data_IF_801451194275
#
_entry.id   IF_801451194275
#
_cell.length_a   1.000
_cell.length_b   1.000
_cell.length_c   1.000
_cell.angle_alpha   90.00
_cell.angle_beta   90.00
_cell.angle_gamma   90.00
#
_symmetry.space_group_name_H-M   'P 1'
#
loop_
_entity.id
_entity.type
_entity.pdbx_description
1 polymer ?
#
# COMPACT_ATOMS: atom_id res chain seq x y z
N UNK A 1 15.25 60.03 44.09
CA UNK A 1 15.39 61.37 43.01
C UNK A 1 15.15 60.95 41.23
N UNK A 2 14.27 61.17 41.05
CA UNK A 2 13.68 60.55 39.13
C UNK A 2 12.78 61.94 39.48
N UNK A 3 12.90 62.90 38.11
CA UNK A 3 12.03 64.02 38.04
C UNK A 3 11.65 63.53 36.55
N UNK A 4 10.40 63.40 37.04
CA UNK A 4 9.35 62.98 35.08
C UNK A 4 9.71 64.57 34.82
N UNK A 5 10.55 64.80 34.30
CA UNK A 5 9.91 65.72 32.55
C UNK A 5 10.17 65.66 31.74
N UNK A 6 8.82 65.63 31.63
CA UNK A 6 8.20 65.72 30.18
C UNK A 6 6.76 66.02 29.75
N UNK A 7 6.45 67.43 29.63
CA UNK A 7 5.10 68.08 29.63
C UNK A 7 4.37 67.29 28.44
N UNK A 8 2.92 66.37 28.07
CA UNK A 8 2.55 65.85 27.16
C UNK A 8 1.93 66.97 26.23
N UNK A 9 2.37 67.55 25.35
CA UNK A 9 1.87 68.68 24.22
C UNK A 9 1.48 67.08 22.86
N UNK A 10 -0.11 67.57 22.50
CA UNK A 10 -0.52 67.02 22.10
C UNK A 10 -1.80 66.43 21.69
N UNK A 11 -2.65 67.24 22.61
CA UNK A 11 -4.37 66.88 22.69
C UNK A 11 -5.31 68.22 21.88
N UNK A 12 -5.41 67.11 20.83
CA UNK A 12 -6.18 68.33 20.02
C UNK A 12 -8.06 67.69 20.81
N UNK A 13 -8.45 68.89 21.49
CA UNK A 13 -9.68 68.90 21.73
C UNK A 13 -10.52 68.84 20.00
N UNK A 14 -11.21 67.39 19.78
CA UNK A 14 -12.28 67.66 18.85
C UNK A 14 -13.27 67.89 19.21
N UNK A 15 -13.98 69.34 18.62
CA UNK A 15 -15.72 69.50 18.76
C UNK A 15 -16.43 68.59 18.16
N UNK A 16 -17.55 68.60 18.64
CA UNK A 16 -18.53 67.19 18.30
C UNK A 16 -19.80 67.53 17.21
N UNK A 17 -19.53 68.60 16.37
CA UNK A 17 -20.10 68.58 15.09
C UNK A 17 -19.81 69.13 13.88
N UNK A 18 -19.06 68.21 13.33
CA UNK A 18 -18.62 68.05 11.83
C UNK A 18 -19.04 66.61 11.23
N UNK A 19 -20.04 66.50 10.25
CA UNK A 19 -20.33 65.63 9.83
C UNK A 19 -19.13 64.62 9.03
N UNK A 20 -18.58 63.48 9.14
CA UNK A 20 -17.31 62.53 8.59
C UNK A 20 -17.61 63.01 7.43
N UNK A 21 -16.63 63.09 6.38
CA UNK A 21 -16.13 63.36 5.38
C UNK A 21 -15.56 61.61 4.50
N UNK A 22 -16.57 61.07 4.06
CA UNK A 22 -16.37 59.64 3.73
C UNK A 22 -14.95 59.21 3.27
N UNK A 23 -14.09 58.94 3.88
CA UNK A 23 -12.99 58.08 3.53
C UNK A 23 -13.30 56.52 2.50
N UNK A 24 -12.52 57.03 1.42
CA UNK A 24 -12.54 56.26 0.21
C UNK A 24 -11.80 54.96 1.31
N UNK A 25 -12.72 54.00 0.79
CA UNK A 25 -12.36 52.07 1.64
C UNK A 25 -11.18 52.15 0.30
N UNK A 26 -9.83 51.66 1.52
CA UNK A 26 -8.69 50.96 0.60
C UNK A 26 -9.00 49.92 -0.33
N UNK A 27 -8.64 49.88 -1.88
CA UNK A 27 -9.24 49.16 -2.57
C UNK A 27 -8.25 48.14 -2.53
N UNK A 28 -8.97 46.72 -2.07
CA UNK A 28 -7.31 45.53 -1.80
C UNK A 28 -7.06 44.83 -2.80
N UNK A 29 -5.99 45.12 -2.86
CA UNK A 29 -4.76 44.19 -4.07
C UNK A 29 -5.15 43.05 -3.94
N UNK A 30 -5.21 42.27 -5.41
CA UNK A 30 -5.62 40.99 -5.39
C UNK A 30 -4.48 40.33 -4.61
N UNK A 31 -4.74 39.66 -3.71
CA UNK A 31 -4.03 38.61 -3.08
C UNK A 31 -2.74 38.20 -4.01
N UNK A 32 -1.61 38.24 -3.49
CA UNK A 32 -0.37 37.38 -4.30
C UNK A 32 -1.14 36.00 -4.40
N UNK A 33 -0.96 35.09 -6.00
CA UNK A 33 -1.10 33.95 -6.56
C UNK A 33 -0.64 32.94 -5.38
N UNK A 34 -1.36 31.92 -4.30
CA UNK A 34 -0.62 30.90 -3.71
C UNK A 34 0.85 30.09 -4.23
N UNK A 35 1.67 29.80 -3.72
CA UNK A 35 2.72 29.37 -4.16
C UNK A 35 1.92 27.72 -4.80
N UNK A 36 3.10 27.28 -6.04
CA UNK A 36 2.21 25.95 -6.30
C UNK A 36 3.62 24.93 -5.98
N UNK A 37 3.04 24.19 -4.74
CA UNK A 37 3.74 23.36 -4.11
C UNK A 37 4.21 22.80 -5.08
N UNK A 38 5.40 22.01 -5.15
CA UNK A 38 6.42 21.40 -6.26
C UNK A 38 5.36 20.00 -6.02
N UNK A 39 5.43 19.25 -7.32
CA UNK A 39 4.77 17.90 -7.31
C UNK A 39 5.74 16.56 -6.38
N UNK A 40 5.15 15.74 -5.85
CA UNK A 40 5.91 15.10 -4.91
C UNK A 40 5.38 13.20 -5.18
N UNK A 41 6.07 12.71 -6.06
CA UNK A 41 5.77 11.38 -6.06
C UNK A 41 5.49 10.64 -5.10
N UNK A 42 4.50 9.58 -4.50
CA UNK A 42 4.12 9.63 -3.55
C UNK A 42 4.67 7.93 -3.51
N UNK A 43 5.13 7.23 -4.45
CA UNK A 43 6.10 6.19 -4.88
C UNK A 43 7.76 6.11 -4.48
N UNK A 44 7.89 7.14 -4.57
CA UNK A 44 9.79 7.69 -4.24
C UNK A 44 9.34 7.92 -2.86
N UNK A 45 8.81 9.01 -2.39
CA UNK A 45 9.16 8.87 -1.12
C UNK A 45 9.63 8.34 0.28
N UNK A 46 10.70 8.65 0.43
CA UNK A 46 11.54 7.93 1.06
C UNK A 46 11.17 7.94 2.35
N UNK A 47 10.91 6.99 3.37
CA UNK A 47 10.06 6.48 4.47
C UNK A 47 11.33 6.03 4.90
N UNK A 48 11.86 7.59 6.49
CA UNK A 48 13.07 6.44 7.35
C UNK A 48 12.81 5.59 7.97
N UNK A 49 11.37 5.51 9.07
CA UNK A 49 11.57 4.61 10.14
C UNK A 49 9.68 4.23 9.97
N UNK A 50 9.89 3.27 10.08
CA UNK A 50 8.82 2.28 10.33
C UNK A 50 7.89 3.22 11.67
N UNK A 51 6.58 3.67 10.91
CA UNK A 51 5.78 4.06 12.31
C UNK A 51 5.71 3.18 13.27
N UNK A 52 5.48 3.26 14.62
CA UNK A 52 5.15 2.70 16.20
C UNK A 52 3.59 2.02 16.15
N UNK A 53 2.88 2.68 15.14
CA UNK A 53 1.21 2.04 14.50
C UNK A 53 1.23 0.82 14.15
N UNK A 54 -0.16 0.41 14.51
CA UNK A 54 -0.46 -0.29 14.07
C UNK A 54 -0.80 -0.49 12.31
N UNK A 55 -0.51 -1.34 11.25
CA UNK A 55 -0.10 -1.24 10.00
C UNK A 55 -0.86 -2.20 9.32
N UNK A 56 -1.89 -1.86 8.77
CA UNK A 56 -2.86 -2.59 7.57
C UNK A 56 -1.41 -3.95 6.89
N UNK A 57 -2.03 -5.08 7.55
CA UNK A 57 -0.28 -6.28 6.75
C UNK A 57 -1.42 -7.17 5.95
N UNK A 58 -1.07 -7.81 5.04
CA UNK A 58 -1.27 -9.12 4.32
C UNK A 58 -0.30 -10.49 4.88
N UNK A 59 -1.08 -11.37 5.46
CA UNK A 59 -0.24 -12.77 6.04
C UNK A 59 -0.29 -14.00 5.11
N UNK A 60 -0.06 -14.08 4.02
CA UNK A 60 -0.17 -15.37 3.54
C UNK A 60 0.87 -16.87 3.69
N UNK A 61 0.16 -17.50 3.61
CA UNK A 61 0.80 -19.13 3.34
C UNK A 61 1.47 -19.75 2.09
N UNK A 62 2.43 -19.96 2.13
CA UNK A 62 3.51 -20.12 0.72
C UNK A 62 4.21 -21.70 1.46
N UNK A 63 3.72 -21.83 -0.02
CA UNK A 63 4.23 -23.75 -0.05
C UNK A 63 5.39 -23.66 -0.81
N UNK A 64 6.74 -24.09 -0.31
CA UNK A 64 7.93 -23.86 -1.49
C UNK A 64 8.12 -26.10 -1.21
N UNK A 65 7.70 -26.13 -2.43
CA UNK A 65 8.17 -27.46 -2.59
C UNK A 65 9.57 -28.40 -3.73
N UNK A 66 10.64 -28.06 -2.60
CA UNK A 66 11.74 -28.83 -3.08
C UNK A 66 12.18 -30.26 -3.37
N UNK A 67 13.29 -30.61 -3.67
CA UNK A 67 13.80 -31.78 -4.13
C UNK A 67 13.33 -32.95 -1.97
N UNK A 68 13.79 -32.04 -1.41
CA UNK A 68 13.54 -32.74 0.09
C UNK A 68 12.21 -33.15 0.34
N UNK A 69 11.15 -32.25 -0.28
CA UNK A 69 9.88 -32.03 0.14
C UNK A 69 9.24 -30.72 0.49
N UNK A 70 7.73 -30.85 0.91
CA UNK A 70 7.53 -29.87 0.76
C UNK A 70 7.54 -29.16 1.99
N UNK A 71 7.65 -27.59 2.28
CA UNK A 71 8.03 -26.71 3.23
C UNK A 71 6.89 -25.24 3.22
N UNK A 72 6.47 -25.40 4.49
CA UNK A 72 5.41 -24.48 4.52
C UNK A 72 6.01 -22.74 5.20
N UNK A 73 5.57 -21.88 4.67
CA UNK A 73 6.55 -20.39 5.17
C UNK A 73 4.88 -19.43 5.30
N UNK A 74 5.00 -18.61 6.05
CA UNK A 74 4.57 -17.26 5.92
C UNK A 74 4.58 -16.21 5.84
N UNK A 75 4.71 -15.32 5.24
CA UNK A 75 5.24 -14.07 4.41
C UNK A 75 3.84 -12.84 4.86
N UNK A 76 4.58 -11.66 5.82
CA UNK A 76 3.99 -10.86 5.76
C UNK A 76 4.22 -9.49 5.16
N UNK A 77 3.11 -8.75 4.61
CA UNK A 77 3.45 -7.59 4.16
C UNK A 77 2.72 -6.73 4.99
N UNK A 78 3.49 -5.38 5.69
CA UNK A 78 2.92 -4.53 5.89
C UNK A 78 2.57 -3.17 4.83
N UNK A 79 1.39 -2.41 4.96
CA UNK A 79 1.41 -1.30 4.29
C UNK A 79 1.01 0.06 4.69
N UNK A 80 1.42 0.77 4.56
CA UNK A 80 1.62 2.53 5.07
C UNK A 80 0.66 3.14 3.68
N UNK A 81 0.06 3.99 3.81
CA UNK A 81 -0.84 5.47 3.29
C UNK A 81 0.79 6.19 3.22
N UNK A 82 0.99 6.47 1.87
CA UNK A 82 2.37 7.61 1.64
C UNK A 82 1.43 8.91 0.58
N UNK A 83 1.38 9.95 1.55
CA UNK A 83 0.45 11.57 0.78
C UNK A 83 1.87 11.66 -0.09
N UNK A 84 1.05 12.71 -1.70
CA UNK A 84 2.02 13.40 -2.40
C UNK A 84 1.07 14.12 -3.11
N UNK A 85 1.96 14.71 -4.40
CA UNK A 85 1.14 15.57 -5.04
C UNK A 85 1.60 15.16 -6.24
N UNK A 86 0.31 15.45 -7.38
CA UNK A 86 0.51 15.11 -8.57
C UNK A 86 -0.10 16.06 -9.59
N UNK A 87 0.58 17.00 -10.75
CA UNK A 87 -0.08 17.96 -11.10
C UNK A 87 -0.63 18.41 -9.72
N UNK A 88 -0.49 18.97 -9.09
CA UNK A 88 -0.49 20.42 -8.32
C UNK A 88 -1.71 19.65 -7.23
N UNK A 89 -1.96 18.51 -7.60
CA UNK A 89 -3.44 17.79 -6.75
C UNK A 89 -2.87 16.99 -6.00
N UNK A 90 -3.11 17.06 -4.68
CA UNK A 90 -2.77 16.39 -3.12
C UNK A 90 -3.70 14.85 -3.57
N UNK A 91 -2.50 13.87 -3.54
CA UNK A 91 -2.85 12.49 -3.98
C UNK A 91 -2.05 11.06 -2.79
N UNK A 92 -2.99 10.29 -2.57
CA UNK A 92 -2.49 9.20 -1.49
C UNK A 92 -2.38 7.97 -1.88
N UNK A 93 -1.62 7.17 -1.47
CA UNK A 93 -1.60 6.05 -1.94
C UNK A 93 -1.12 4.99 -0.86
N UNK A 94 -1.59 3.84 -1.11
CA UNK A 94 -1.05 2.65 -0.13
C UNK A 94 0.14 2.03 -0.87
N UNK A 95 1.49 1.88 0.24
CA UNK A 95 2.95 1.53 -0.38
C UNK A 95 2.82 -0.17 0.52
N UNK A 96 3.73 -0.72 0.20
CA UNK A 96 4.29 -1.93 0.90
C UNK A 96 5.64 -0.95 1.67
N UNK A 97 5.74 -1.26 3.25
CA UNK A 97 7.00 -0.73 4.06
C UNK A 97 7.68 -1.54 4.96
N UNK A 98 7.00 -2.65 4.80
CA UNK A 98 7.76 -4.00 6.05
C UNK A 98 6.98 -5.18 4.81
N UNK A 99 8.19 -6.01 5.06
CA UNK A 99 8.40 -7.39 4.80
C UNK A 99 9.08 -8.34 5.98
N UNK A 100 8.57 -9.44 6.93
CA UNK A 100 8.53 -10.32 7.74
C UNK A 100 8.14 -11.69 7.03
N UNK A 101 9.34 -12.71 7.70
CA UNK A 101 8.76 -13.35 7.84
C UNK A 101 9.79 -14.29 8.76
N UNK A 102 8.74 -14.70 9.47
CA UNK A 102 9.04 -15.43 11.57
C UNK A 102 10.12 -16.24 10.91
N UNK A 103 11.16 -16.24 11.97
CA UNK A 103 11.86 -17.19 12.51
C UNK A 103 11.80 -18.46 12.63
N UNK A 104 12.28 -19.50 12.06
CA UNK A 104 11.70 -20.69 12.36
C UNK A 104 11.33 -21.41 11.88
N UNK A 105 10.90 -20.94 10.62
CA UNK A 105 10.41 -21.87 9.35
C UNK A 105 11.53 -22.57 8.25
N UNK A 106 12.19 -22.63 8.89
CA UNK A 106 13.55 -22.99 8.07
C UNK A 106 13.99 -23.84 8.53
N UNK A 107 14.63 -24.99 7.92
CA UNK A 107 15.73 -25.62 8.51
C UNK A 107 17.12 -25.44 8.10
N UNK A 108 17.59 -24.24 7.44
CA UNK A 108 18.74 -23.56 7.78
C UNK A 108 19.23 -22.03 8.55
N UNK A 109 19.80 -21.97 9.22
CA UNK A 109 20.03 -20.71 9.96
C UNK A 109 19.09 -19.11 9.37
N UNK A 110 18.54 -19.27 9.56
CA UNK A 110 17.38 -18.24 9.36
C UNK A 110 18.21 -16.26 9.09
N UNK A 111 19.29 -16.75 9.60
CA UNK A 111 20.16 -15.34 9.44
C UNK A 111 19.83 -14.51 7.78
N UNK A 112 20.03 -15.66 6.82
CA UNK A 112 20.21 -15.22 5.46
C UNK A 112 18.45 -14.47 5.24
N UNK A 113 17.87 -15.29 5.81
CA UNK A 113 16.47 -14.48 5.50
C UNK A 113 15.85 -13.15 6.25
N UNK A 114 16.52 -13.47 7.70
CA UNK A 114 16.31 -12.40 8.59
C UNK A 114 17.04 -10.67 7.94
N UNK A 115 18.42 -11.31 7.26
CA UNK A 115 18.70 -10.69 6.30
C UNK A 115 18.53 -9.55 5.53
N UNK A 116 17.71 -10.55 4.73
CA UNK A 116 17.01 -10.88 3.16
C UNK A 116 16.13 -9.37 3.44
N UNK A 117 14.85 -9.88 4.44
CA UNK A 117 13.44 -9.66 4.95
C UNK A 117 13.89 -7.80 5.53
N UNK A 118 14.90 -7.44 6.10
CA UNK A 118 15.28 -6.25 6.70
C UNK A 118 15.70 -5.67 5.32
N UNK A 119 16.90 -6.14 4.03
CA UNK A 119 17.15 -5.26 3.15
C UNK A 119 15.87 -5.14 2.26
N UNK A 120 14.50 -6.03 2.28
CA UNK A 120 13.42 -6.02 1.55
C UNK A 120 12.80 -5.13 2.13
N UNK A 121 12.43 -4.70 3.19
CA UNK A 121 11.60 -3.80 3.87
C UNK A 121 12.83 -2.28 3.85
N UNK A 122 13.85 -2.26 3.87
CA UNK A 122 14.47 -0.80 3.66
C UNK A 122 13.81 -0.62 2.17
N UNK A 123 14.39 -1.66 1.18
CA UNK A 123 13.93 -1.28 -0.66
C UNK A 123 12.33 -0.53 -0.66
N UNK A 124 11.52 -1.27 -0.04
CA UNK A 124 9.99 -1.38 0.92
C UNK A 124 9.96 0.59 0.60
N UNK A 125 10.90 0.51 1.72
CA UNK A 125 10.48 2.40 2.59
C UNK A 125 11.22 3.25 1.46
N UNK A 126 12.12 2.94 0.97
CA UNK A 126 13.31 3.81 -0.39
C UNK A 126 12.17 3.42 -1.93
N UNK A 127 11.17 2.93 -1.84
CA UNK A 127 10.66 3.11 -3.34
C UNK A 127 11.11 2.00 -4.47
N UNK A 128 11.44 1.54 -4.07
CA UNK A 128 12.35 0.10 -5.37
C UNK A 128 11.89 -0.87 -4.74
N UNK A 129 11.33 -1.38 -4.09
CA UNK A 129 10.95 -3.00 -3.68
C UNK A 129 10.76 -3.90 -5.03
N UNK A 130 10.10 -3.41 -5.82
CA UNK A 130 10.12 -3.78 -7.36
C UNK A 130 10.72 -4.11 -7.80
N UNK A 131 11.92 -3.37 -8.16
CA UNK A 131 12.97 -3.96 -8.63
C UNK A 131 14.30 -4.76 -7.78
N UNK A 132 13.98 -4.70 -6.41
CA UNK A 132 14.34 -5.73 -5.78
C UNK A 132 14.28 -7.07 -5.61
N UNK A 133 12.72 -7.20 -5.56
CA UNK A 133 11.95 -8.37 -6.24
C UNK A 133 12.52 -9.07 -7.59
N UNK A 134 12.45 -8.21 -8.42
CA UNK A 134 12.95 -8.60 -9.79
C UNK A 134 14.41 -8.95 -9.94
N UNK A 135 14.89 -8.75 -9.36
CA UNK A 135 16.67 -9.13 -9.04
C UNK A 135 16.48 -9.91 -8.40
N UNK A 136 15.57 -10.03 -6.95
CA UNK A 136 15.86 -11.28 -6.54
C UNK A 136 15.37 -13.07 -6.97
N UNK A 137 14.48 -13.10 -8.06
CA UNK A 137 13.76 -13.43 -8.52
C UNK A 137 14.80 -14.44 -9.66
N UNK A 138 16.10 -13.71 -9.80
CA UNK A 138 16.89 -14.23 -10.80
C UNK A 138 17.69 -15.02 -9.85
N UNK A 139 18.19 -15.08 -8.71
CA UNK A 139 19.27 -15.82 -7.35
C UNK A 139 18.85 -16.94 -7.87
N UNK A 140 20.11 -17.42 -8.50
CA UNK A 140 20.15 -19.66 -8.37
C UNK A 140 20.45 -19.70 -7.25
N UNK A 141 20.33 -21.98 -7.58
CA UNK A 141 20.91 -22.16 -6.33
C UNK A 141 21.37 -23.72 -6.95
N UNK A 142 22.13 -24.48 -6.30
CA UNK A 142 22.74 -25.18 -6.92
C UNK A 142 21.62 -26.74 -6.45
N UNK A 143 20.79 -26.39 -5.31
CA UNK A 143 19.59 -27.95 -4.56
C UNK A 143 18.58 -27.73 -5.33
N UNK A 144 18.57 -27.18 -7.06
CA UNK A 144 17.65 -27.77 -7.68
C UNK A 144 15.78 -27.08 -7.41
N UNK A 145 15.31 -26.81 -8.29
CA UNK A 145 14.34 -25.73 -8.59
C UNK A 145 13.73 -26.00 -7.45
N UNK A 146 12.55 -24.52 -7.20
CA UNK A 146 11.31 -24.81 -5.77
C UNK A 146 10.42 -24.84 -7.18
N UNK A 147 9.42 -25.19 -6.66
CA UNK A 147 7.92 -25.15 -7.18
C UNK A 147 7.21 -24.24 -5.70
N UNK A 148 6.89 -22.87 -6.84
CA UNK A 148 5.81 -21.96 -5.75
C UNK A 148 5.09 -21.30 -6.73
N UNK A 149 3.41 -21.67 -6.03
CA UNK A 149 2.67 -20.94 -6.76
C UNK A 149 1.91 -21.81 -7.91
N UNK A 150 1.10 -21.43 -8.17
CA UNK A 150 0.84 -22.22 -9.99
C UNK A 150 0.14 -21.18 -11.12
N UNK A 151 0.16 -21.39 -11.92
CA UNK A 151 -0.35 -21.58 -13.48
C UNK A 151 -1.21 -21.69 -14.73
N UNK A 152 -2.10 -21.05 -14.28
CA UNK A 152 -3.31 -21.95 -15.33
C UNK A 152 -2.98 -21.71 -16.99
N UNK A 153 -2.88 -23.32 -17.19
CA UNK A 153 -2.33 -23.31 -18.56
C UNK A 153 -3.35 -23.50 -19.96
N UNK A 154 -4.46 -23.29 -18.73
CA UNK A 154 -5.36 -23.44 -20.24
C UNK A 154 -5.94 -24.99 -20.21
N UNK A 155 -7.43 -25.36 -20.06
CA UNK A 155 -7.72 -26.38 -20.70
C UNK A 155 -8.23 -27.25 -19.13
N UNK A 156 -7.81 -26.19 -18.21
CA UNK A 156 -7.95 -26.79 -16.44
C UNK A 156 -6.63 -27.29 -16.30
N UNK A 157 -5.63 -27.00 -16.87
CA UNK A 157 -4.60 -27.42 -16.54
C UNK A 157 -3.76 -26.62 -15.48
N UNK A 158 -3.67 -26.47 -14.65
CA UNK A 158 -2.63 -26.01 -13.38
C UNK A 158 -1.15 -26.72 -13.47
N UNK A 159 -0.15 -25.87 -13.38
CA UNK A 159 1.18 -26.09 -13.37
C UNK A 159 2.08 -25.74 -12.36
N UNK A 160 2.35 -26.11 -11.94
CA UNK A 160 3.48 -25.37 -10.61
C UNK A 160 4.32 -24.51 -11.14
N UNK A 161 4.84 -23.33 -10.83
CA UNK A 161 5.88 -22.66 -10.71
C UNK A 161 6.80 -23.06 -10.32
N UNK A 162 8.38 -23.08 -11.53
CA UNK A 162 9.50 -23.52 -11.20
C UNK A 162 10.25 -22.00 -10.63
N UNK A 163 11.12 -21.96 -10.06
CA UNK A 163 12.04 -20.94 -9.54
C UNK A 163 13.45 -21.11 -9.35
N UNK A 164 14.31 -20.59 -9.46
CA UNK A 164 15.85 -21.21 -9.35
C UNK A 164 16.19 -21.20 -8.25
N UNK A 165 15.80 -20.89 -6.83
CA UNK A 165 16.12 -20.78 -5.58
C UNK A 165 14.95 -20.28 -4.40
N UNK A 166 15.15 -20.97 -3.50
CA UNK A 166 14.49 -20.57 -2.16
C UNK A 166 13.56 -18.76 -1.80
N UNK A 167 14.88 -18.25 -2.72
CA UNK A 167 14.99 -17.06 -2.25
C UNK A 167 14.40 -16.44 -3.84
N UNK A 168 14.62 -17.00 -4.91
CA UNK A 168 13.27 -16.91 -5.78
C UNK A 168 11.95 -17.08 -5.32
N UNK A 169 11.89 -17.92 -5.07
CA UNK A 169 10.33 -18.26 -4.82
C UNK A 169 9.93 -17.38 -3.88
N UNK A 170 10.69 -17.13 -2.65
CA UNK A 170 9.75 -16.28 -1.89
C UNK A 170 8.84 -14.68 -2.29
N UNK A 171 10.52 -14.28 -2.99
CA UNK A 171 10.23 -12.94 -3.89
C UNK A 171 8.78 -13.09 -4.86
N UNK A 172 8.91 -14.31 -5.88
CA UNK A 172 8.02 -14.64 -6.50
C UNK A 172 6.37 -14.33 -5.04
N UNK A 173 6.55 -14.98 -4.16
CA UNK A 173 5.66 -14.94 -2.99
C UNK A 173 5.34 -13.62 -2.75
N UNK A 174 6.02 -13.19 -2.87
CA UNK A 174 5.75 -11.12 -2.16
C UNK A 174 5.37 -10.76 -3.16
N UNK A 175 5.76 -11.07 -4.64
CA UNK A 175 4.92 -9.93 -5.74
C UNK A 175 3.72 -10.11 -5.87
N UNK A 176 3.95 -11.85 -5.50
CA UNK A 176 1.81 -12.45 -5.92
C UNK A 176 1.12 -11.23 -4.79
N UNK A 177 1.46 -11.45 -3.52
CA UNK A 177 0.76 -10.39 -2.68
C UNK A 177 0.71 -9.34 -3.02
N UNK A 178 1.55 -8.42 -3.48
CA UNK A 178 1.07 -7.18 -3.63
C UNK A 178 0.70 -7.42 -5.52
N UNK A 179 0.82 -7.95 -6.37
CA UNK A 179 -0.36 -8.04 -7.19
C UNK A 179 -1.94 -8.09 -6.95
N UNK A 180 -1.84 -8.71 -5.71
CA UNK A 180 -3.23 -9.01 -5.31
C UNK A 180 -3.56 -7.90 -4.68
N UNK A 181 -2.88 -6.98 -4.09
CA UNK A 181 -2.85 -5.60 -3.32
C UNK A 181 -3.46 -4.69 -4.61
N UNK A 182 -2.92 -4.85 -5.48
CA UNK A 182 -2.81 -3.77 -6.59
C UNK A 182 -2.00 -2.83 -6.49
N UNK A 183 -0.77 -3.31 -5.83
CA UNK A 183 0.70 -2.43 -6.30
C UNK A 183 1.31 -2.86 -7.56
N UNK A 184 1.29 -3.84 -7.87
CA UNK A 184 2.24 -4.61 -8.79
C UNK A 184 0.93 -4.99 -9.57
N UNK A 185 1.74 -5.30 -10.92
CA UNK A 185 0.42 -6.03 -12.18
C UNK A 185 0.80 -7.36 -12.17
N UNK A 186 0.00 -7.92 -12.93
CA UNK A 186 0.48 -9.51 -12.98
C UNK A 186 1.46 -10.05 -13.71
N UNK A 187 2.47 -9.00 -14.35
CA UNK A 187 3.55 -9.24 -14.66
C UNK A 187 5.05 -9.04 -13.78
N UNK A 188 4.46 -8.39 -12.98
CA UNK A 188 4.84 -8.00 -11.68
C UNK A 188 5.86 -6.62 -11.29
N UNK A 189 5.01 -5.71 -12.65
CA UNK A 189 5.94 -4.35 -12.88
C UNK A 189 4.93 -3.15 -12.24
N UNK A 190 5.34 -2.09 -11.42
CA UNK A 190 5.18 -0.87 -10.89
C UNK A 190 3.74 -0.43 -11.53
N UNK A 191 2.68 -0.71 -10.98
CA UNK A 191 1.27 -0.02 -11.47
C UNK A 191 1.84 1.57 -11.71
N UNK A 192 0.81 2.17 -12.49
CA UNK A 192 1.03 3.72 -12.81
C UNK A 192 0.28 4.50 -11.38
N UNK A 193 0.96 5.27 -11.05
CA UNK A 193 0.21 6.30 -9.95
C UNK A 193 -0.83 6.50 -9.78
N UNK A 194 -1.52 7.06 -10.96
CA UNK A 194 -2.69 7.51 -11.23
C UNK A 194 -3.65 6.81 -10.85
N UNK A 195 -3.34 5.19 -11.31
CA UNK A 195 -4.42 3.76 -10.85
C UNK A 195 -4.38 3.19 -9.88
N UNK A 196 -2.77 3.70 -8.82
CA UNK A 196 -2.66 3.58 -7.50
C UNK A 196 -3.55 4.60 -6.63
N UNK A 197 -3.59 6.02 -6.41
CA UNK A 197 -4.42 7.00 -5.72
C UNK A 197 -5.78 6.53 -6.39
N UNK A 198 -6.03 6.19 -7.32
CA UNK A 198 -7.72 5.81 -7.83
C UNK A 198 -8.08 4.82 -6.72
N UNK A 199 -7.65 3.76 -7.29
CA UNK A 199 -7.95 2.52 -5.87
C UNK A 199 -7.65 2.90 -4.92
N UNK A 200 -6.49 3.45 -4.05
CA UNK A 200 -6.78 4.23 -2.79
C UNK A 200 -7.98 5.20 -1.62
N UNK A 201 -8.44 5.62 -2.92
CA UNK A 201 -9.13 6.72 -3.02
C UNK A 201 -11.05 6.32 -2.70
N UNK A 202 -11.06 4.89 -3.62
CA UNK A 202 -12.00 4.45 -3.52
C UNK A 202 -12.14 3.44 -2.04
N UNK A 203 -10.82 2.93 -1.73
CA UNK A 203 -10.93 1.92 -0.55
C UNK A 203 -11.33 3.01 0.70
N UNK A 204 -11.16 4.13 0.87
CA UNK A 204 -11.20 5.01 1.81
C UNK A 204 -13.05 5.34 1.59
N UNK A 205 -13.59 5.24 0.93
CA UNK A 205 -14.60 5.57 0.44
C UNK A 205 -15.52 4.77 1.24
N UNK A 206 -15.53 3.29 0.78
CA UNK A 206 -15.77 2.22 1.08
C UNK A 206 -15.45 1.91 2.57
N UNK A 207 -14.13 2.21 3.22
CA UNK A 207 -14.13 2.34 4.87
C UNK A 207 -15.09 3.26 5.68
N UNK A 208 -15.29 4.36 4.86
CA UNK A 208 -16.18 5.23 5.53
C UNK A 208 -17.65 5.05 5.20
N UNK A 209 -18.65 4.26 4.54
CA UNK A 209 -19.74 3.81 3.92
C UNK A 209 -20.30 2.75 5.48
N UNK A 210 -18.55 2.18 5.65
CA UNK A 210 -19.28 0.83 6.58
C UNK A 210 -19.38 1.51 7.91
N UNK A 211 -20.90 1.29 8.37
CA UNK A 211 -21.42 1.88 10.06
C UNK A 211 -20.83 0.72 10.82
N UNK A 212 -20.01 1.76 12.04
CA UNK A 212 -19.31 0.51 12.95
C UNK A 212 -20.54 -0.17 13.90
N UNK A 213 -21.82 -0.28 13.61
CA UNK A 213 -22.61 -0.49 14.80
C UNK A 213 -23.19 -2.14 13.93
N UNK A 214 -22.05 -3.07 14.10
CA UNK A 214 -21.88 -4.18 14.79
C UNK A 214 -21.15 -5.12 14.22
N UNK A 215 -20.31 -5.94 15.70
CA UNK A 215 -20.94 -6.29 16.79
C UNK A 215 -19.76 -6.86 17.67
N UNK A 216 -19.51 -6.20 18.80
CA UNK A 216 -19.51 -7.10 20.20
C UNK A 216 -19.36 -8.34 20.51
N UNK A 217 -19.33 -9.12 19.71
CA UNK A 217 -18.88 -10.65 20.36
C UNK A 217 -17.79 -10.78 21.29
N UNK A 218 -18.34 -10.55 22.34
CA UNK A 218 -17.30 -10.49 23.60
C UNK A 218 -16.30 -12.53 23.61
N UNK A 219 -14.86 -11.67 23.50
CA UNK A 219 -13.49 -12.87 24.00
C UNK A 219 -13.58 -13.33 25.04
N UNK A 220 -13.99 -14.25 25.47
CA UNK A 220 -13.30 -14.45 26.60
C UNK A 220 -12.46 -15.85 26.39
N UNK A 221 -10.99 -15.69 27.23
CA UNK A 221 -9.85 -16.72 27.08
C UNK A 221 -9.79 -17.92 27.52
N UNK A 222 -9.89 -18.90 26.69
CA UNK A 222 -10.05 -20.09 27.14
C UNK A 222 -8.90 -21.07 25.85
N UNK A 223 -7.90 -20.94 25.99
CA UNK A 223 -6.92 -22.67 24.91
C UNK A 223 -7.65 -23.50 25.84
N UNK A 224 -8.16 -24.88 25.19
CA UNK A 224 -6.91 -25.62 24.91
C UNK A 224 -6.93 -26.26 23.42
N UNK A 225 -5.85 -27.14 22.65
CA UNK A 225 -5.99 -28.19 22.17
C UNK A 225 -6.66 -28.32 20.60
N UNK A 226 -5.52 -28.50 19.71
CA UNK A 226 -5.67 -29.14 18.47
C UNK A 226 -6.24 -30.45 18.77
N UNK A 227 -7.68 -31.10 17.49
CA UNK A 227 -7.37 -31.75 16.54
C UNK A 227 -8.50 -31.98 15.53
N UNK A 228 -8.46 -32.17 14.55
CA UNK A 228 -9.46 -32.30 12.86
C UNK A 228 -10.42 -31.20 13.11
N UNK A 229 -10.05 -30.80 11.97
CA UNK A 229 -11.66 -30.73 11.18
C UNK A 229 -11.51 -30.77 9.54
N UNK A 230 -12.39 -31.52 9.39
CA UNK A 230 -12.50 -32.14 7.73
C UNK A 230 -12.58 -31.31 6.58
N UNK A 231 -12.26 -31.26 5.46
CA UNK A 231 -12.36 -30.37 4.38
C UNK A 231 -13.39 -30.12 3.98
N UNK A 232 -14.01 -28.60 3.34
CA UNK A 232 -15.09 -28.10 2.82
C UNK A 232 -13.71 -27.13 2.01
N UNK A 233 -13.50 -27.54 0.73
CA UNK A 233 -12.80 -26.82 -0.40
C UNK A 233 -13.33 -25.14 -0.12
N UNK A 234 -12.66 -24.59 -0.26
CA UNK A 234 -12.74 -22.81 -0.22
C UNK A 234 -12.57 -22.97 -2.11
N UNK A 235 -13.74 -22.31 -2.85
CA UNK A 235 -13.31 -22.07 -3.50
C UNK A 235 -13.26 -21.12 -4.41
N UNK A 236 -12.23 -21.50 -5.12
CA UNK A 236 -10.81 -19.77 -5.38
C UNK A 236 -11.96 -19.03 -6.09
N UNK A 237 -11.18 -17.95 -5.49
CA UNK A 237 -12.62 -16.80 -5.60
C UNK A 237 -11.66 -16.20 -7.36
N UNK A 238 -11.97 -16.58 -8.57
CA UNK A 238 -11.46 -15.96 -9.40
C UNK A 238 -12.22 -14.48 -10.10
N UNK A 239 -12.18 -13.77 -9.49
CA UNK A 239 -12.71 -12.33 -10.28
C UNK A 239 -12.02 -11.43 -9.85
N UNK A 240 -10.28 -11.70 -10.35
CA UNK A 240 -9.28 -10.30 -11.00
C UNK A 240 -9.11 -10.08 -11.84
N UNK A 241 -9.48 -8.76 -12.34
CA UNK A 241 -8.86 -8.29 -13.29
C UNK A 241 -7.64 -8.57 -14.45
N UNK A 242 -7.22 -8.99 -15.49
CA UNK A 242 -5.71 -9.73 -15.84
C UNK A 242 -5.56 -8.28 -16.27
N UNK A 243 -6.07 -7.43 -16.27
CA UNK A 243 -4.90 -6.46 -16.87
C UNK A 243 -5.10 -5.28 -15.52
N UNK A 244 -5.20 -5.26 -15.09
CA UNK A 244 -5.33 -4.00 -13.46
C UNK A 244 -5.15 -4.47 -12.37
N UNK A 245 -4.92 -5.71 -11.99
CA UNK A 245 -5.31 -6.85 -10.79
C UNK A 245 -6.10 -5.93 -9.79
N UNK A 246 -7.80 -5.29 -10.34
CA UNK A 246 -8.65 -4.56 -9.41
C UNK A 246 -9.69 -6.18 -9.38
N UNK A 247 -10.57 -5.96 -8.21
CA UNK A 247 -11.81 -7.27 -7.86
C UNK A 247 -12.70 -6.81 -8.94
N UNK A 248 -12.73 -6.35 -9.59
CA UNK A 248 -14.35 -5.34 -9.82
C UNK A 248 -14.75 -5.71 -11.54
N UNK A 249 -14.42 -7.09 -11.51
CA UNK A 249 -15.05 -7.48 -12.65
C UNK A 249 -17.06 -8.02 -12.47
N UNK A 250 -17.55 -7.10 -13.52
CA UNK A 250 -18.76 -6.74 -13.56
C UNK A 250 -19.12 -8.21 -14.69
N UNK A 251 -20.16 -8.91 -15.15
CA UNK A 251 -20.50 -9.39 -16.47
C UNK A 251 -21.36 -8.27 -16.95
N UNK A 252 -21.54 -7.40 -18.18
CA UNK A 252 -22.25 -6.48 -18.63
C UNK A 252 -22.18 -7.08 -20.27
N UNK A 253 -23.34 -7.31 -20.77
CA UNK A 253 -24.09 -7.61 -22.05
C UNK A 253 -22.82 -9.30 -22.22
N UNK A 254 -23.44 -10.11 -20.76
CA UNK A 254 -22.35 -11.16 -21.29
C UNK A 254 -21.11 -11.27 -21.47
N UNK A 255 -20.49 -10.32 -21.52
CA UNK A 255 -18.91 -9.98 -21.27
C UNK A 255 -18.51 -9.77 -19.75
N UNK A 256 -17.14 -10.56 -19.42
CA UNK A 256 -16.29 -9.86 -18.09
C UNK A 256 -16.11 -8.71 -18.20
N UNK A 257 -16.31 -7.51 -18.06
CA UNK A 257 -15.91 -6.33 -17.88
C UNK A 257 -15.06 -5.71 -16.45
N UNK A 258 -14.52 -5.29 -16.67
CA UNK A 258 -13.53 -4.62 -15.32
C UNK A 258 -13.94 -3.27 -15.59
N UNK A 259 -15.09 -2.80 -14.37
CA UNK A 259 -15.69 -1.61 -14.33
C UNK A 259 -14.40 -0.69 -13.77
N UNK A 260 -13.36 -1.13 -12.96
CA UNK A 260 -11.84 -0.40 -12.62
C UNK A 260 -10.97 0.16 -14.22
N UNK A 261 -10.32 -0.26 -15.03
CA UNK A 261 -9.82 -0.28 -16.14
C UNK A 261 -10.59 -0.24 -17.51
N UNK A 262 -11.16 -0.67 -17.21
CA UNK A 262 -12.59 -0.88 -19.00
C UNK A 262 -11.83 -2.03 -19.91
N UNK A 263 -11.13 -3.18 -19.02
CA UNK A 263 -10.87 -4.24 -19.34
C UNK A 263 -12.07 -4.87 -20.13
N UNK A 264 -12.40 -5.54 -21.17
CA UNK A 264 -13.29 -6.33 -21.84
C UNK A 264 -12.90 -7.48 -22.16
N UNK A 265 -13.29 -8.41 -22.12
CA UNK A 265 -12.96 -10.50 -22.56
C UNK A 265 -13.15 -10.23 -24.02
N UNK A 266 -14.17 -9.37 -24.10
CA UNK A 266 -14.79 -9.73 -25.77
C UNK A 266 -14.20 -8.26 -26.66
N UNK A 267 -13.44 -7.21 -25.92
CA UNK A 267 -12.85 -6.62 -26.85
C UNK A 267 -11.22 -7.06 -27.74
#
# INVERSE_FOLDING_TARGET
>A
MLKIAKKITGVALVKADEPPVPVPAPTLAPAPPAPVLPDENPLFVRVENRPDEALNAVIEKVTLGTQVGKKKIYVAVSFLEIKGRLNGQAIAIERPIEIFLPAGQTDEDGQWIVATMRSLSLAARGGYLTRALQDLRQVPWTKGPVRCGEKDWGNGKVVPIQHPSEVAAIAYAIQRILCNRGFLDADGNQVPLEVLARHHARQASDETRSDPEQELVAANPSTPSIEAVLEKPVAAGKNTCPQCGGSNIRRIDGCDTCTECGHSKCA
#
